data_IF_653521222263
#
_entry.id   IF_653521222263
#
_cell.length_a   1.000
_cell.length_b   1.000
_cell.length_c   1.000
_cell.angle_alpha   90.00
_cell.angle_beta   90.00
_cell.angle_gamma   90.00
#
_symmetry.space_group_name_H-M   'P 1'
#
loop_
_entity.id
_entity.type
_entity.pdbx_description
1 polymer ?
#
# COMPACT_ATOMS: atom_id res chain seq x y z
N UNK A 1 -5.88 -9.81 -12.79
CA UNK A 1 -5.97 -8.74 -13.89
C UNK A 1 -6.34 -6.90 -13.24
N UNK A 2 -6.85 -7.24 -11.80
CA UNK A 2 -6.62 -5.79 -11.09
C UNK A 2 -5.95 -5.17 -10.61
N UNK A 3 -4.04 -5.60 -10.71
CA UNK A 3 -3.58 -4.46 -10.13
C UNK A 3 -2.61 -3.76 -11.62
N UNK A 4 -2.70 -4.27 -12.75
CA UNK A 4 -2.39 -3.51 -13.84
C UNK A 4 -3.12 -2.01 -14.22
N UNK A 5 -4.01 -2.20 -13.12
CA UNK A 5 -4.60 -0.63 -13.65
C UNK A 5 -4.97 0.25 -12.64
N UNK A 6 -3.46 0.45 -12.13
CA UNK A 6 -3.00 1.16 -10.86
C UNK A 6 -1.90 2.36 -11.73
N UNK A 7 -1.67 1.82 -13.01
CA UNK A 7 -0.44 1.94 -14.21
C UNK A 7 -0.60 2.96 -14.96
N UNK A 8 -1.53 2.84 -15.12
CA UNK A 8 -2.93 3.54 -16.31
C UNK A 8 -3.03 4.62 -16.90
N UNK A 9 -3.23 5.71 -15.64
CA UNK A 9 -3.98 6.71 -15.98
C UNK A 9 -3.15 7.88 -15.77
N UNK A 10 -1.88 8.18 -16.81
CA UNK A 10 -1.28 9.09 -16.72
C UNK A 10 -0.62 9.09 -18.01
N UNK A 11 -1.55 9.50 -19.09
CA UNK A 11 -1.42 9.96 -20.37
C UNK A 11 -2.51 10.81 -21.33
N UNK A 12 -1.72 12.03 -21.75
CA UNK A 12 -2.58 12.65 -23.14
C UNK A 12 -3.02 14.12 -22.54
N UNK A 13 -2.12 15.27 -23.49
CA UNK A 13 -1.10 14.53 -24.34
C UNK A 13 -0.47 16.12 -25.57
N UNK A 14 0.39 16.03 -26.35
CA UNK A 14 0.87 16.70 -27.34
C UNK A 14 1.31 18.31 -26.71
N UNK A 15 2.28 18.97 -27.49
CA UNK A 15 2.92 19.22 -28.56
C UNK A 15 4.76 19.62 -28.21
N UNK A 16 5.45 19.53 -28.60
CA UNK A 16 6.65 19.85 -29.52
C UNK A 16 7.83 20.50 -28.73
N UNK A 17 8.97 19.14 -29.27
CA UNK A 17 10.19 19.48 -28.42
C UNK A 17 10.92 20.54 -28.25
N UNK A 18 11.17 20.95 -27.23
CA UNK A 18 12.50 21.47 -26.70
C UNK A 18 13.33 20.90 -25.49
N UNK A 19 14.46 20.88 -25.63
CA UNK A 19 15.27 19.91 -24.89
C UNK A 19 15.20 21.18 -23.37
N UNK A 20 14.19 20.00 -22.28
CA UNK A 20 14.02 20.67 -20.98
C UNK A 20 14.46 20.20 -20.06
N UNK A 21 15.37 20.43 -19.33
CA UNK A 21 16.12 20.10 -17.77
C UNK A 21 14.81 19.48 -17.30
N UNK A 22 13.30 20.06 -17.06
CA UNK A 22 12.55 19.98 -16.46
C UNK A 22 11.99 18.41 -17.29
N UNK A 23 11.63 18.26 -18.42
CA UNK A 23 11.50 17.08 -18.79
C UNK A 23 12.67 15.53 -18.33
N UNK A 24 13.89 15.95 -18.42
CA UNK A 24 14.63 15.21 -17.74
C UNK A 24 14.74 14.58 -16.55
N UNK A 25 13.64 16.24 -15.59
CA UNK A 25 14.05 15.70 -14.54
C UNK A 25 12.63 14.86 -13.98
N UNK A 26 11.93 15.05 -14.72
CA UNK A 26 10.35 14.73 -14.61
C UNK A 26 10.95 13.09 -15.02
N UNK A 27 11.80 12.83 -16.35
CA UNK A 27 11.65 11.05 -16.41
C UNK A 27 12.73 10.61 -15.47
N UNK A 28 13.64 11.63 -14.66
CA UNK A 28 14.37 10.66 -14.10
C UNK A 28 13.30 10.43 -12.92
N UNK A 29 12.65 11.50 -11.82
CA UNK A 29 11.57 11.36 -10.92
C UNK A 29 10.41 10.14 -11.45
N UNK A 30 10.08 9.94 -12.22
CA UNK A 30 8.96 8.90 -12.82
C UNK A 30 10.02 7.60 -12.70
N UNK A 31 11.14 7.43 -12.97
CA UNK A 31 11.97 6.22 -13.11
C UNK A 31 12.48 5.85 -11.56
N UNK A 32 12.31 6.61 -10.83
CA UNK A 32 12.85 6.71 -9.41
C UNK A 32 11.46 6.37 -8.46
N UNK A 33 10.64 7.28 -9.11
CA UNK A 33 9.29 6.61 -8.32
C UNK A 33 8.53 5.34 -8.67
N UNK A 34 8.82 4.98 -9.89
CA UNK A 34 8.63 3.43 -10.55
C UNK A 34 9.17 2.46 -9.89
N UNK A 35 10.41 3.01 -9.39
CA UNK A 35 11.79 2.56 -8.39
C UNK A 35 11.44 2.06 -7.19
N UNK A 36 10.48 3.24 -7.02
CA UNK A 36 9.90 2.92 -5.53
C UNK A 36 9.05 1.87 -5.64
N UNK A 37 8.21 1.92 -6.08
CA UNK A 37 6.92 0.74 -6.75
C UNK A 37 7.62 0.17 -7.10
N UNK A 38 9.20 -0.40 -6.48
CA UNK A 38 10.01 -1.44 -7.36
C UNK A 38 8.88 -3.16 -6.61
N UNK A 39 9.30 -4.29 -7.10
CA UNK A 39 8.68 -5.51 -7.28
C UNK A 39 8.94 -6.40 -5.65
N UNK A 40 10.08 -5.42 -4.71
CA UNK A 40 10.11 -6.02 -3.12
C UNK A 40 8.43 -5.56 -2.52
N UNK A 41 8.25 -3.97 -2.46
CA UNK A 41 7.30 -3.54 -1.91
C UNK A 41 5.62 -3.85 -2.59
N UNK A 42 5.70 -4.76 -3.90
CA UNK A 42 4.72 -5.80 -4.41
C UNK A 42 5.14 -7.14 -3.66
N UNK A 43 5.91 -7.54 -3.36
CA UNK A 43 6.33 -8.91 -2.87
C UNK A 43 6.34 -9.27 -1.29
N UNK A 44 6.18 -7.47 -0.91
CA UNK A 44 5.83 -8.02 1.19
C UNK A 44 4.57 -7.96 1.19
N UNK A 45 3.80 -7.37 0.30
CA UNK A 45 2.23 -7.34 0.42
C UNK A 45 1.36 -8.84 -0.89
N UNK A 46 2.21 -9.47 -1.52
CA UNK A 46 1.77 -10.80 -2.17
C UNK A 46 2.13 -11.94 -1.32
N UNK A 47 2.73 -11.55 -0.33
CA UNK A 47 3.12 -13.10 0.50
C UNK A 47 1.56 -13.51 0.86
N UNK A 48 1.01 -14.68 0.59
CA UNK A 48 0.30 -15.23 0.06
C UNK A 48 -0.83 -15.85 0.97
N UNK A 49 -0.58 -15.86 2.16
CA UNK A 49 -1.22 -15.83 3.65
C UNK A 49 -1.67 -14.02 3.53
N UNK A 50 -0.94 -13.34 3.15
CA UNK A 50 -1.10 -11.93 3.56
C UNK A 50 -2.59 -11.63 2.44
N UNK A 51 -2.02 -11.77 1.55
CA UNK A 51 -3.34 -12.11 0.51
C UNK A 51 -5.18 -11.80 1.08
N UNK A 52 -4.67 -13.14 1.32
CA UNK A 52 -5.89 -14.19 1.98
C UNK A 52 -6.60 -13.50 3.18
N UNK A 53 -5.91 -13.00 4.00
CA UNK A 53 -6.59 -12.37 5.08
C UNK A 53 -7.29 -10.71 4.83
N UNK A 54 -6.43 -9.88 3.42
CA UNK A 54 -6.74 -8.90 3.17
C UNK A 54 -8.46 -9.13 2.63
N UNK A 55 -8.77 -10.43 1.68
CA UNK A 55 -9.06 -10.93 1.06
C UNK A 55 -10.81 -11.22 1.79
N UNK A 56 -10.60 -11.76 2.65
CA UNK A 56 -11.62 -12.02 4.04
C UNK A 56 -11.80 -10.89 4.63
N UNK A 57 -11.03 -9.70 5.23
CA UNK A 57 -11.54 -8.16 5.47
C UNK A 57 -12.02 -7.18 4.42
N UNK A 58 -11.54 -7.84 3.29
CA UNK A 58 -12.76 -7.31 2.05
C UNK A 58 -14.12 -7.63 2.50
N UNK A 59 -14.68 -9.09 2.45
CA UNK A 59 -15.60 -9.91 2.53
C UNK A 59 -16.38 -9.47 3.57
N UNK A 60 -15.97 -9.46 4.78
CA UNK A 60 -16.41 -8.66 5.97
C UNK A 60 -16.95 -7.47 6.12
N UNK A 61 -15.80 -6.24 5.31
CA UNK A 61 -16.36 -4.71 5.04
C UNK A 61 -17.33 -4.47 4.09
N UNK A 62 -17.44 -5.70 3.17
CA UNK A 62 -18.38 -6.05 2.26
C UNK A 62 -19.91 -6.20 2.55
N UNK A 63 -20.08 -7.24 3.35
CA UNK A 63 -21.28 -7.43 4.40
C UNK A 63 -21.97 -7.09 5.64
N UNK A 64 -20.64 -5.90 5.91
CA UNK A 64 -20.91 -5.17 7.15
C UNK A 64 -21.80 -3.92 6.62
N UNK A 65 -21.25 -3.05 5.36
CA UNK A 65 -21.59 -2.05 4.69
C UNK A 65 -22.67 -1.83 3.57
N UNK A 66 -22.59 -3.23 3.19
CA UNK A 66 -23.64 -3.71 1.62
C UNK A 66 -23.26 -2.84 0.49
N UNK A 67 -22.21 -2.08 0.60
CA UNK A 67 -21.63 -1.12 0.16
C UNK A 67 -20.23 -1.99 -1.18
N UNK A 68 -20.05 -2.32 -2.06
CA UNK A 68 -19.20 -2.83 -2.44
C UNK A 68 -18.26 -1.41 -2.79
N UNK A 69 -18.35 -0.42 -3.27
CA UNK A 69 -17.70 0.70 -3.78
C UNK A 69 -17.01 1.34 -2.65
N UNK A 70 -17.65 0.82 -1.42
CA UNK A 70 -17.42 1.47 0.16
C UNK A 70 -16.31 0.99 0.57
N UNK A 71 -16.54 -0.67 0.55
CA UNK A 71 -15.45 -1.84 1.11
C UNK A 71 -14.19 -1.71 0.13
N UNK A 72 -14.52 -1.71 -1.35
CA UNK A 72 -13.41 -1.35 -1.97
C UNK A 72 -12.49 -0.22 -1.88
N UNK A 73 -13.25 0.86 -1.10
CA UNK A 73 -12.39 1.88 -1.10
C UNK A 73 -11.40 1.87 0.21
N UNK A 74 -12.07 0.89 1.50
CA UNK A 74 -11.58 0.73 2.83
C UNK A 74 -10.24 -0.33 2.03
N UNK A 75 -10.46 -1.05 1.73
CA UNK A 75 -9.73 -2.20 1.46
C UNK A 75 -8.24 -1.31 1.06
N UNK A 76 -8.48 -0.43 -0.37
CA UNK A 76 -7.40 -0.10 -1.24
C UNK A 76 -6.71 1.23 -0.33
N UNK A 77 -7.50 1.58 0.53
CA UNK A 77 -6.65 2.29 1.52
C UNK A 77 -5.82 2.27 2.30
N UNK A 78 -6.45 0.67 3.31
CA UNK A 78 -5.42 0.16 4.28
C UNK A 78 -4.39 -0.12 3.48
N UNK A 79 -4.05 -0.84 1.84
CA UNK A 79 -3.35 -1.77 1.29
C UNK A 79 -2.23 -0.18 1.16
N UNK A 80 -2.92 0.87 0.69
CA UNK A 80 -2.07 2.35 0.64
C UNK A 80 -1.42 2.75 1.30
N UNK A 81 -1.70 2.78 2.88
CA UNK A 81 -0.88 2.99 3.96
C UNK A 81 -0.09 1.83 4.77
N UNK A 82 -0.28 0.68 4.69
CA UNK A 82 0.59 -0.56 4.35
C UNK A 82 2.07 -0.35 4.07
N UNK A 83 1.25 0.76 1.99
CA UNK A 83 2.34 0.34 1.51
C UNK A 83 3.41 1.40 1.92
N UNK A 84 2.53 2.65 2.24
CA UNK A 84 3.36 4.16 2.55
C UNK A 84 3.86 3.54 3.68
N UNK A 85 4.02 3.14 4.51
CA UNK A 85 4.58 2.39 6.31
C UNK A 85 5.29 1.92 5.74
N UNK A 86 5.83 1.07 4.87
CA UNK A 86 6.93 0.04 4.38
C UNK A 86 7.66 0.30 3.69
N UNK A 87 7.30 1.17 2.74
CA UNK A 87 8.17 2.72 1.98
C UNK A 87 9.28 3.31 2.66
N UNK A 88 8.58 3.93 3.98
CA UNK A 88 9.27 4.84 4.54
C UNK A 88 10.18 4.11 5.79
N UNK A 89 9.87 3.14 6.03
CA UNK A 89 10.83 1.87 6.68
C UNK A 89 11.81 1.23 5.90
N UNK A 90 12.11 0.71 5.15
CA UNK A 90 12.81 0.60 3.60
C UNK A 90 13.99 1.52 3.67
N UNK A 91 13.69 2.44 3.74
CA UNK A 91 14.62 3.74 3.19
C UNK A 91 14.97 4.96 4.53
N UNK A 92 14.56 4.32 5.61
CA UNK A 92 15.14 4.57 6.79
C UNK A 92 14.90 5.84 6.71
N UNK A 93 13.73 6.56 6.74
CA UNK A 93 13.15 7.12 6.77
C UNK A 93 12.54 8.31 7.59
N UNK A 94 12.21 6.61 8.86
CA UNK A 94 11.64 7.30 10.34
C UNK A 94 12.87 7.98 11.46
N UNK A 95 12.32 8.95 12.37
CA UNK A 95 13.55 9.55 13.13
C UNK A 95 13.53 8.25 14.23
N UNK A 96 14.29 8.21 15.22
CA UNK A 96 14.37 7.44 16.44
C UNK A 96 13.26 6.98 17.00
N UNK A 97 12.54 8.51 17.52
CA UNK A 97 11.12 8.50 17.99
C UNK A 97 10.19 7.85 17.24
N UNK A 98 10.18 8.02 16.33
CA UNK A 98 8.98 7.28 14.87
C UNK A 98 9.04 5.70 14.91
N UNK A 99 10.24 5.29 14.78
CA UNK A 99 10.66 3.73 14.93
C UNK A 99 10.35 3.03 16.17
N UNK A 100 10.21 3.78 16.95
CA UNK A 100 9.62 3.53 18.52
C UNK A 100 8.23 3.41 18.37
N UNK A 101 7.44 4.46 18.05
CA UNK A 101 6.03 4.23 17.61
C UNK A 101 5.72 3.09 16.61
N UNK A 102 6.20 3.29 15.75
CA UNK A 102 5.60 1.87 14.65
C UNK A 102 6.27 0.60 15.24
N UNK A 103 7.19 0.11 16.27
CA UNK A 103 7.63 -1.04 17.09
C UNK A 103 6.43 -0.97 17.81
N UNK A 104 5.93 -0.17 19.14
CA UNK A 104 4.53 0.15 19.42
C UNK A 104 3.36 -0.17 18.88
N UNK A 105 3.55 0.51 17.86
CA UNK A 105 2.21 0.34 17.07
C UNK A 105 2.27 -1.37 16.50
N UNK A 106 3.59 -1.90 16.02
CA UNK A 106 3.36 -3.27 15.87
C UNK A 106 2.99 -4.31 17.11
N UNK A 107 2.93 -4.15 18.27
CA UNK A 107 3.10 -4.78 19.26
C UNK A 107 1.22 -4.92 19.38
N UNK A 108 0.76 -3.48 19.34
CA UNK A 108 -0.48 -3.35 19.66
C UNK A 108 -1.13 -4.33 18.39
N UNK A 109 -0.76 -4.43 17.36
CA UNK A 109 -1.65 -4.98 15.89
C UNK A 109 -1.64 -6.28 16.38
N UNK A 110 -0.31 -6.72 16.68
CA UNK A 110 -0.18 -8.73 17.19
C UNK A 110 -0.92 -8.69 17.83
N UNK A 111 -1.35 -8.21 19.25
CA UNK A 111 -2.34 -8.24 20.17
C UNK A 111 -3.84 -8.49 20.05
N UNK A 112 -3.97 -7.22 18.92
CA UNK A 112 -5.32 -7.15 18.37
C UNK A 112 -5.55 -8.37 17.47
N UNK A 113 -4.41 -9.04 16.89
CA UNK A 113 -4.96 -10.16 16.05
C UNK A 113 -4.80 -11.43 16.79
N UNK A 114 -4.49 -11.77 18.00
CA UNK A 114 -4.46 -12.54 19.11
C UNK A 114 -6.00 -12.37 19.63
N UNK A 115 -6.11 -11.66 20.03
CA UNK A 115 -7.38 -11.54 20.84
C UNK A 115 -8.55 -11.41 19.66
N UNK A 116 -8.44 -11.05 18.53
CA UNK A 116 -9.74 -11.73 17.47
C UNK A 116 -9.52 -13.30 17.34
N UNK A 117 -8.55 -13.57 17.18
CA UNK A 117 -8.35 -15.19 17.33
C UNK A 117 -8.96 -15.95 18.44
N UNK A 118 -8.50 -15.38 19.72
CA UNK A 118 -9.26 -15.93 20.98
C UNK A 118 -10.69 -15.75 21.02
N UNK A 119 -11.48 -14.56 20.12
CA UNK A 119 -12.76 -14.73 20.26
C UNK A 119 -13.77 -15.13 19.09
N UNK A 120 -12.81 -16.59 18.58
CA UNK A 120 -13.30 -17.31 17.79
C UNK A 120 -13.40 -18.38 18.30
N UNK A 121 -12.06 -18.93 18.86
CA UNK A 121 -11.57 -20.16 19.48
C UNK A 121 -12.72 -20.31 20.59
N UNK A 122 -13.16 -19.38 21.66
CA UNK A 122 -14.21 -19.44 22.51
C UNK A 122 -15.64 -19.02 22.54
#
# INVERSE_FOLDING_TARGET
MIIICIYCNISGGSSMETFSSKDLAMKAQKKILSHMASKSMAQMLVDDTSGEVLDELYRVSKLHTGDRAKAQKVSKDLVKVAVKVAVLIKHDKFSKEELKLAHEFRKKLHNGAMTAISFQEV
#
